data_IF_283866259061
#
_entry.id   IF_283866259061
#
_cell.length_a   1.000
_cell.length_b   1.000
_cell.length_c   1.000
_cell.angle_alpha   90.00
_cell.angle_beta   90.00
_cell.angle_gamma   90.00
#
_symmetry.space_group_name_H-M   'P 1'
#
loop_
_entity.id
_entity.type
_entity.pdbx_description
1 polymer ?
#
# COMPACT_ATOMS: atom_id res chain seq x y z
N UNK A 1 24.16 -11.26 -13.87
CA UNK A 1 24.45 -10.11 -13.55
C UNK A 1 24.05 -9.10 -14.74
N UNK A 2 24.40 -9.16 -15.91
CA UNK A 2 24.30 -8.21 -16.69
C UNK A 2 22.79 -8.08 -17.66
N UNK A 3 22.29 -9.45 -17.51
CA UNK A 3 21.07 -9.61 -17.85
C UNK A 3 19.71 -8.78 -16.46
N UNK A 4 20.27 -9.16 -15.54
CA UNK A 4 19.43 -8.57 -14.17
C UNK A 4 19.48 -7.19 -14.50
N UNK A 5 20.61 -6.35 -14.66
CA UNK A 5 20.96 -4.70 -14.80
C UNK A 5 19.83 -4.35 -16.02
N UNK A 6 19.79 -5.44 -17.43
CA UNK A 6 19.27 -4.80 -18.73
C UNK A 6 17.64 -4.61 -18.35
N UNK A 7 17.23 -5.92 -17.25
CA UNK A 7 15.89 -5.50 -17.34
C UNK A 7 15.23 -5.16 -16.30
N UNK A 8 16.29 -4.30 -15.40
CA UNK A 8 15.68 -3.80 -14.46
C UNK A 8 15.70 -2.09 -15.03
N UNK A 9 16.98 -1.89 -16.12
CA UNK A 9 16.63 -0.41 -16.68
C UNK A 9 15.35 -0.46 -17.68
N UNK A 10 15.07 -1.58 -18.17
CA UNK A 10 14.00 -1.79 -19.22
C UNK A 10 12.99 -1.83 -18.54
N UNK A 11 12.85 -2.25 -17.30
CA UNK A 11 11.51 -2.42 -16.34
C UNK A 11 10.93 -0.97 -15.89
N UNK A 12 12.26 0.10 -15.80
CA UNK A 12 12.00 2.15 -15.05
C UNK A 12 11.57 2.16 -16.46
N UNK A 13 12.28 2.25 -17.21
CA UNK A 13 11.90 2.82 -18.54
C UNK A 13 10.62 2.70 -19.20
N UNK A 14 10.08 1.60 -19.09
CA UNK A 14 8.64 1.32 -19.50
C UNK A 14 7.92 1.72 -18.69
N UNK A 15 8.45 2.05 -17.44
CA UNK A 15 7.43 2.19 -16.20
C UNK A 15 7.02 3.37 -16.03
N UNK A 16 8.29 4.18 -16.29
CA UNK A 16 8.43 6.06 -17.03
C UNK A 16 7.64 6.15 -18.24
N UNK A 17 8.01 5.86 -19.54
CA UNK A 17 7.57 6.11 -20.83
C UNK A 17 5.41 5.53 -20.33
N UNK A 18 4.99 4.51 -19.68
CA UNK A 18 3.68 4.42 -19.40
C UNK A 18 3.02 5.71 -18.67
N UNK A 19 3.81 5.81 -17.29
CA UNK A 19 3.29 7.28 -16.84
C UNK A 19 2.49 8.36 -17.31
N UNK A 20 3.50 8.36 -18.94
CA UNK A 20 3.44 9.48 -19.59
C UNK A 20 1.84 9.21 -20.45
N UNK A 21 2.09 7.98 -20.88
CA UNK A 21 0.68 7.77 -21.76
C UNK A 21 -0.58 7.64 -20.48
N UNK A 22 -0.28 7.10 -19.28
CA UNK A 22 -1.57 7.32 -18.17
C UNK A 22 -1.89 8.96 -17.77
N UNK A 23 -0.96 9.46 -17.65
CA UNK A 23 -1.19 10.94 -17.50
C UNK A 23 -1.85 11.30 -18.32
N UNK A 24 -1.79 10.85 -19.69
CA UNK A 24 -2.91 11.73 -21.03
C UNK A 24 -4.42 11.66 -20.56
N UNK A 25 -4.66 10.14 -19.91
CA UNK A 25 -5.63 9.35 -19.61
C UNK A 25 -6.11 9.98 -18.36
N UNK A 26 -5.38 10.39 -17.54
CA UNK A 26 -5.93 10.61 -16.72
C UNK A 26 -6.20 9.83 -14.93
N UNK A 27 -5.12 8.83 -15.39
CA UNK A 27 -4.63 7.76 -14.73
C UNK A 27 -3.49 8.03 -13.78
N UNK A 28 -3.81 7.18 -12.41
CA UNK A 28 -2.66 7.20 -11.78
C UNK A 28 -1.59 6.84 -12.29
N UNK A 29 -0.15 7.26 -11.94
CA UNK A 29 1.07 6.39 -12.18
C UNK A 29 1.06 4.83 -11.63
N UNK A 30 0.50 4.62 -10.54
CA UNK A 30 0.60 3.19 -10.41
C UNK A 30 0.15 2.48 -10.86
N UNK A 31 -1.43 2.56 -11.86
CA UNK A 31 -1.53 1.68 -12.87
C UNK A 31 -0.87 1.78 -13.89
N UNK A 32 0.00 2.74 -13.89
CA UNK A 32 0.79 2.26 -15.30
C UNK A 32 2.12 1.83 -15.13
N UNK A 33 2.65 1.47 -13.86
CA UNK A 33 3.75 1.19 -13.57
C UNK A 33 2.90 -0.42 -13.56
N UNK A 34 2.23 -0.68 -13.13
CA UNK A 34 0.81 -2.31 -12.80
C UNK A 34 1.28 -3.00 -14.32
N UNK A 35 0.43 -1.86 -15.38
CA UNK A 35 0.54 -2.38 -16.78
C UNK A 35 1.46 -1.95 -17.43
N UNK A 36 2.59 -1.54 -17.30
CA UNK A 36 4.21 -1.91 -17.75
C UNK A 36 4.30 -3.07 -17.35
N UNK A 37 4.55 -3.72 -16.13
CA UNK A 37 4.60 -4.15 -15.26
C UNK A 37 4.36 -5.76 -16.20
N UNK A 38 2.43 -6.08 -16.31
CA UNK A 38 2.58 -6.80 -17.00
C UNK A 38 2.17 -7.12 -18.65
N UNK A 39 2.97 -5.88 -19.12
CA UNK A 39 3.43 -6.06 -20.42
C UNK A 39 4.65 -6.69 -20.77
N UNK A 40 5.37 -6.45 -19.96
CA UNK A 40 6.89 -6.82 -19.51
C UNK A 40 6.54 -8.41 -19.01
N UNK A 41 5.63 -8.07 -18.55
CA UNK A 41 5.40 -9.92 -17.80
C UNK A 41 5.67 -11.12 -18.69
N UNK A 42 6.28 -12.60 -18.01
CA UNK A 42 6.23 -13.69 -18.56
C UNK A 42 4.98 -14.10 -19.93
N UNK A 43 4.36 -13.55 -19.79
CA UNK A 43 2.42 -13.82 -20.02
C UNK A 43 2.29 -12.85 -21.45
N UNK A 44 2.98 -11.67 -21.40
CA UNK A 44 2.62 -10.93 -22.49
C UNK A 44 3.98 -11.22 -23.52
N UNK A 45 4.88 -9.84 -23.42
CA UNK A 45 6.01 -9.95 -23.47
C UNK A 45 6.98 -11.02 -23.83
N UNK A 46 7.09 -11.33 -22.26
CA UNK A 46 8.23 -12.47 -22.04
C UNK A 46 7.89 -13.82 -23.20
N UNK A 47 6.48 -14.28 -23.51
CA UNK A 47 6.26 -15.04 -24.46
C UNK A 47 7.02 -14.99 -26.30
N UNK A 48 7.53 -13.71 -26.28
CA UNK A 48 8.43 -13.40 -27.61
C UNK A 48 9.70 -13.89 -27.99
N UNK A 49 9.95 -14.43 -26.54
CA UNK A 49 11.21 -14.88 -26.52
C UNK A 49 12.39 -13.67 -26.98
N UNK A 50 12.21 -12.45 -26.14
CA UNK A 50 13.04 -10.93 -26.63
C UNK A 50 13.39 -11.30 -25.01
N UNK A 51 13.59 -12.08 -24.11
CA UNK A 51 13.76 -11.92 -22.62
C UNK A 51 15.48 -12.23 -22.68
N UNK A 52 16.29 -12.96 -23.97
CA UNK A 52 17.52 -12.81 -24.03
C UNK A 52 18.20 -11.60 -24.36
N UNK A 53 17.52 -10.78 -25.05
CA UNK A 53 17.77 -9.12 -25.40
C UNK A 53 17.20 -7.80 -23.98
N UNK A 54 17.12 -8.41 -22.35
CA UNK A 54 16.86 -8.33 -21.55
C UNK A 54 15.13 -7.23 -21.56
N UNK A 55 14.41 -7.55 -22.93
CA UNK A 55 13.19 -6.81 -23.05
C UNK A 55 12.08 -8.02 -22.79
N UNK A 56 11.07 -7.73 -21.67
CA UNK A 56 10.65 -8.41 -21.13
C UNK A 56 11.03 -9.66 -20.14
N UNK A 57 10.48 -10.46 -19.07
CA UNK A 57 11.01 -11.16 -18.34
C UNK A 57 10.27 -12.93 -18.93
N UNK A 58 11.33 -13.49 -18.88
CA UNK A 58 10.76 -14.65 -19.94
C UNK A 58 10.33 -15.86 -18.49
N UNK A 59 10.49 -15.80 -17.32
CA UNK A 59 9.30 -16.42 -16.46
C UNK A 59 9.06 -15.55 -15.30
N UNK A 60 8.36 -16.70 -14.72
CA UNK A 60 7.90 -15.95 -13.01
C UNK A 60 9.31 -16.22 -12.20
N UNK A 61 9.63 -17.42 -11.72
CA UNK A 61 11.18 -17.69 -11.25
C UNK A 61 12.30 -16.41 -11.49
N UNK A 62 12.07 -15.74 -13.08
CA UNK A 62 13.06 -14.40 -13.51
C UNK A 62 12.66 -13.57 -12.48
N UNK A 63 11.57 -12.65 -12.31
CA UNK A 63 10.67 -12.18 -11.43
C UNK A 63 10.85 -12.02 -10.39
N UNK A 64 10.67 -13.36 -10.09
CA UNK A 64 11.02 -13.48 -8.31
C UNK A 64 12.32 -14.09 -8.12
N UNK A 65 13.20 -13.54 -8.56
CA UNK A 65 14.78 -13.36 -8.52
C UNK A 65 15.17 -12.29 -8.53
N UNK A 66 13.99 -10.82 -8.24
CA UNK A 66 14.12 -9.65 -7.99
C UNK A 66 13.73 -9.21 -6.83
N UNK A 67 13.60 -10.13 -5.91
CA UNK A 67 12.23 -10.17 -4.95
C UNK A 67 13.52 -9.27 -3.45
N UNK A 68 14.92 -9.29 -3.80
CA UNK A 68 15.36 -8.12 -2.93
C UNK A 68 15.33 -6.98 -3.05
N UNK A 69 15.00 -6.28 -4.44
CA UNK A 69 14.26 -5.11 -4.51
C UNK A 69 13.16 -4.93 -4.32
N UNK A 70 12.07 -6.31 -4.31
CA UNK A 70 11.08 -5.67 -3.80
C UNK A 70 10.77 -5.41 -2.43
N UNK A 71 11.44 -6.22 -1.19
CA UNK A 71 11.59 -6.06 0.25
C UNK A 71 12.43 -5.05 0.24
N UNK A 72 13.08 -4.31 -0.16
CA UNK A 72 13.97 -2.87 0.18
C UNK A 72 12.74 -1.53 0.07
N UNK A 73 11.89 -1.90 -1.41
CA UNK A 73 11.14 -0.94 -1.84
C UNK A 73 9.73 -1.28 -0.49
N UNK A 74 9.48 -2.15 -0.21
CA UNK A 74 8.70 -2.18 0.64
C UNK A 74 9.19 -1.87 2.06
N UNK A 75 9.89 -1.55 2.53
CA UNK A 75 10.60 -1.16 3.86
C UNK A 75 11.09 0.32 3.60
N UNK A 76 11.36 0.72 2.26
CA UNK A 76 11.09 2.31 2.15
C UNK A 76 9.57 2.86 2.16
N UNK A 77 8.07 2.02 1.65
CA UNK A 77 7.30 2.56 1.31
C UNK A 77 6.68 2.82 2.57
N UNK A 78 6.81 1.21 4.07
CA UNK A 78 6.46 1.37 5.20
C UNK A 78 7.21 2.51 6.10
N UNK A 79 8.48 2.60 5.84
CA UNK A 79 9.01 4.31 6.37
C UNK A 79 8.34 5.30 6.24
N UNK A 80 7.96 5.45 5.24
CA UNK A 80 7.60 6.86 4.38
C UNK A 80 5.87 6.56 5.14
N UNK A 81 5.47 6.02 5.27
CA UNK A 81 4.08 5.78 5.63
C UNK A 81 4.11 6.00 7.44
N UNK A 82 5.14 5.51 8.15
CA UNK A 82 5.49 5.70 9.25
C UNK A 82 5.57 7.34 9.70
N UNK A 83 5.95 8.14 8.39
CA UNK A 83 6.10 9.67 9.05
C UNK A 83 4.70 10.20 9.03
N UNK A 84 3.97 9.96 8.27
CA UNK A 84 2.33 9.92 8.16
C UNK A 84 1.77 10.29 9.90
N UNK A 85 2.48 9.19 10.75
CA UNK A 85 2.02 9.29 12.58
C UNK A 85 2.94 10.35 13.39
N UNK A 86 2.49 11.47 12.45
CA UNK A 86 3.09 12.49 13.52
C UNK A 86 2.09 12.59 14.72
N UNK A 87 2.96 13.28 15.82
CA UNK A 87 1.76 12.94 16.75
C UNK A 87 0.90 14.70 17.02
N UNK A 88 1.84 15.69 16.56
CA UNK A 88 1.62 16.43 16.45
C UNK A 88 0.11 16.47 15.42
N UNK A 89 0.09 16.35 14.21
CA UNK A 89 -0.63 15.82 13.60
C UNK A 89 -2.05 14.63 13.60
N UNK A 90 -1.72 13.90 14.66
CA UNK A 90 -2.37 13.03 15.65
C UNK A 90 -3.30 13.62 16.43
N UNK A 91 -2.69 14.51 17.01
CA UNK A 91 -3.72 15.23 18.13
C UNK A 91 -4.63 16.19 17.30
N UNK A 92 -4.30 16.49 16.40
CA UNK A 92 -5.17 17.49 15.07
C UNK A 92 -6.03 16.70 15.12
N UNK A 93 -5.79 15.47 14.35
CA UNK A 93 -6.99 14.63 14.26
C UNK A 93 -8.05 14.51 15.13
N UNK A 94 -9.44 14.67 15.11
CA UNK A 94 -10.11 14.74 15.86
C UNK A 94 -10.40 12.72 16.33
N UNK A 95 -10.38 12.69 17.58
CA UNK A 95 -11.17 11.65 18.06
C UNK A 95 -11.87 10.81 16.90
N UNK A 96 -12.79 11.70 16.24
CA UNK A 96 -13.63 10.97 14.97
C UNK A 96 -12.67 10.46 14.05
N UNK A 97 -12.23 11.09 13.92
CA UNK A 97 -10.93 10.17 12.77
C UNK A 97 -10.41 8.93 12.78
N UNK A 98 -9.90 9.41 13.97
CA UNK A 98 -9.26 7.82 14.79
C UNK A 98 -10.24 6.90 14.81
N UNK A 99 -11.46 6.87 15.29
CA UNK A 99 -12.35 5.74 15.54
C UNK A 99 -12.99 6.05 14.41
N UNK A 100 -13.54 6.54 13.19
CA UNK A 100 -13.77 6.21 12.18
C UNK A 100 -12.74 5.24 10.96
N UNK A 101 -11.53 5.64 11.57
CA UNK A 101 -9.93 4.76 10.60
C UNK A 101 -10.11 3.21 11.10
N UNK A 102 -10.38 3.29 12.36
CA UNK A 102 -10.52 2.12 12.98
C UNK A 102 -11.34 0.79 12.58
N UNK A 103 -11.94 2.09 13.21
CA UNK A 103 -13.54 0.78 12.68
C UNK A 103 -14.08 0.41 12.05
N UNK A 104 -14.03 1.03 10.35
CA UNK A 104 -14.41 0.78 9.12
C UNK A 104 -12.99 -0.44 8.43
N UNK A 105 -11.71 -0.01 9.46
CA UNK A 105 -10.98 -1.23 8.72
C UNK A 105 -10.93 -2.12 9.19
N UNK A 106 -11.60 -2.67 10.67
CA UNK A 106 -12.11 -4.02 11.24
C UNK A 106 -13.21 -4.37 10.78
N UNK A 107 -13.75 -3.76 10.44
CA UNK A 107 -15.62 -3.94 9.66
C UNK A 107 -15.01 -4.68 8.68
N UNK A 108 -14.49 -4.02 7.67
CA UNK A 108 -14.26 -4.18 6.41
C UNK A 108 -12.99 -5.41 6.37
N UNK A 109 -12.45 -5.75 7.20
CA UNK A 109 -11.30 -7.12 7.24
C UNK A 109 -12.38 -8.12 8.06
N UNK A 110 -13.31 -8.25 8.82
CA UNK A 110 -14.56 -9.01 9.31
C UNK A 110 -14.90 -9.47 8.20
N UNK A 111 -15.29 -8.48 7.51
CA UNK A 111 -16.92 -8.80 6.55
C UNK A 111 -15.97 -9.24 5.21
N UNK A 112 -14.76 -9.45 4.91
CA UNK A 112 -14.52 -10.16 3.95
C UNK A 112 -13.56 -11.24 4.01
N UNK A 113 -13.51 -11.61 5.60
CA UNK A 113 -12.98 -12.79 6.20
C UNK A 113 -14.14 -13.90 6.43
N UNK A 114 -15.32 -13.09 6.59
CA UNK A 114 -16.87 -13.88 6.34
C UNK A 114 -16.89 -14.46 4.68
N UNK A 115 -17.21 -13.13 4.34
CA UNK A 115 -17.30 -13.78 2.61
C UNK A 115 -16.26 -15.13 2.19
N UNK A 116 -15.11 -14.82 2.48
CA UNK A 116 -13.94 -15.86 2.19
C UNK A 116 -13.76 -16.77 2.97
N UNK A 117 -13.88 -16.83 3.76
CA UNK A 117 -14.03 -18.35 4.56
C UNK A 117 -15.28 -18.77 4.01
N UNK A 118 -16.52 -18.09 4.02
CA UNK A 118 -17.60 -18.94 3.32
C UNK A 118 -16.67 -19.36 1.98
N UNK A 119 -16.23 -19.09 0.77
CA UNK A 119 -15.59 -19.44 -0.42
C UNK A 119 -14.63 -20.62 0.21
N UNK A 120 -14.42 -20.45 0.92
CA UNK A 120 -13.58 -21.55 1.72
C UNK A 120 -14.37 -22.85 1.94
N UNK A 121 -15.34 -22.82 3.01
CA UNK A 121 -15.99 -24.38 3.10
C UNK A 121 -17.04 -24.72 1.82
N UNK A 122 -17.61 -23.74 1.11
CA UNK A 122 -18.19 -24.29 -0.07
C UNK A 122 -16.88 -25.04 -1.22
N UNK A 123 -15.83 -24.42 -1.12
CA UNK A 123 -14.56 -25.01 -2.07
C UNK A 123 -12.89 -24.64 -1.57
N UNK A 124 -13.02 -26.11 -0.13
CA UNK A 124 -11.44 -25.83 0.35
C UNK A 124 -10.41 -25.77 -0.58
N UNK A 125 -10.47 -26.84 -1.84
CA UNK A 125 -9.44 -26.69 -2.43
C UNK A 125 -8.88 -25.68 -3.46
N UNK A 126 -9.88 -24.92 -3.52
CA UNK A 126 -9.24 -22.95 -4.29
C UNK A 126 -8.64 -22.03 -3.43
N UNK A 127 -9.28 -22.11 -2.28
CA UNK A 127 -8.87 -21.27 -1.19
C UNK A 127 -8.77 -21.81 -0.05
N UNK A 128 -7.57 -21.89 0.32
CA UNK A 128 -7.26 -21.62 2.22
C UNK A 128 -7.62 -21.39 3.05
N UNK A 129 -7.75 -21.45 4.50
CA UNK A 129 -8.30 -20.88 5.60
C UNK A 129 -7.71 -19.76 5.69
N UNK A 130 -6.09 -20.08 5.69
CA UNK A 130 -5.23 -19.25 5.98
C UNK A 130 -4.84 -17.86 4.91
N UNK A 131 -4.89 -18.49 3.87
CA UNK A 131 -5.05 -17.31 2.34
C UNK A 131 -6.42 -16.77 2.49
N UNK A 132 -7.34 -17.08 3.49
CA UNK A 132 -8.79 -16.02 3.22
C UNK A 132 -9.19 -15.17 3.94
N UNK A 133 -8.36 -15.42 5.65
CA UNK A 133 -8.13 -14.35 6.39
C UNK A 133 -6.99 -13.33 6.36
N UNK A 134 -6.02 -13.90 5.20
CA UNK A 134 -5.24 -13.15 5.22
C UNK A 134 -5.30 -11.83 4.04
N UNK A 135 -6.41 -12.52 3.04
CA UNK A 135 -6.92 -10.99 2.37
C UNK A 135 -7.96 -10.53 2.69
N UNK A 136 -8.80 -10.63 3.60
CA UNK A 136 -9.16 -10.11 4.76
C UNK A 136 -8.58 -9.23 5.38
N UNK A 137 -7.23 -9.39 5.51
CA UNK A 137 -7.02 -8.19 6.84
C UNK A 137 -6.16 -7.41 5.30
N UNK A 138 -5.78 -7.68 4.29
CA UNK A 138 -5.28 -7.11 3.34
C UNK A 138 -6.39 -5.96 2.41
N UNK A 139 -7.45 -6.53 2.94
CA UNK A 139 -8.70 -5.88 1.99
C UNK A 139 -9.21 -4.57 3.23
N UNK A 140 -8.52 -4.45 4.23
CA UNK A 140 -8.34 -3.05 5.05
C UNK A 140 -7.68 -2.04 4.16
N UNK A 141 -6.56 -2.70 3.49
CA UNK A 141 -6.10 -0.86 3.00
C UNK A 141 -6.69 -0.17 2.12
N UNK A 142 -6.08 1.18 2.03
CA UNK A 142 -6.62 2.34 1.01
C UNK A 142 -5.57 2.99 0.61
N UNK A 143 -5.54 3.35 -0.70
CA UNK A 143 -4.48 3.64 -1.64
C UNK A 143 -4.47 5.08 -1.21
N UNK A 144 -3.63 5.78 -0.65
CA UNK A 144 -3.60 7.70 -0.36
C UNK A 144 -3.02 8.00 -1.58
N UNK A 145 -2.32 7.51 -2.15
CA UNK A 145 -1.88 8.40 -3.70
C UNK A 145 -3.33 8.52 -4.53
N UNK A 146 -3.61 7.55 -4.64
CA UNK A 146 -5.31 7.95 -5.99
C UNK A 146 -5.68 8.63 -5.30
N UNK A 147 -6.29 9.03 -3.73
CA UNK A 147 -7.43 9.66 -3.54
C UNK A 147 -6.65 11.46 -3.03
N UNK A 148 -5.10 11.25 -2.65
CA UNK A 148 -4.74 12.59 -2.82
C UNK A 148 -4.65 13.34 -4.30
N UNK A 149 -4.16 12.36 -5.07
CA UNK A 149 -4.26 13.13 -6.60
C UNK A 149 -5.63 13.19 -7.06
N UNK A 150 -7.09 12.82 -7.01
CA UNK A 150 -8.02 13.45 -7.20
C UNK A 150 -8.43 14.59 -6.14
N UNK A 151 -8.27 14.76 -4.94
CA UNK A 151 -8.12 15.96 -4.24
C UNK A 151 -7.47 17.54 -4.65
N UNK A 152 -6.11 16.84 -5.33
CA UNK A 152 -5.42 17.79 -5.02
C UNK A 152 -5.69 18.62 -6.86
N UNK A 153 -6.12 17.63 -7.96
CA UNK A 153 -6.71 17.71 -9.00
C UNK A 153 -7.81 18.27 -9.38
N UNK A 154 -9.08 18.31 -8.77
CA UNK A 154 -10.06 19.18 -8.55
C UNK A 154 -10.26 20.20 -7.58
N UNK A 155 -8.88 19.83 -6.63
CA UNK A 155 -9.00 21.30 -5.61
C UNK A 155 -9.96 21.03 -4.55
N UNK A 156 -10.81 19.87 -4.32
CA UNK A 156 -11.79 19.33 -3.15
C UNK A 156 -11.38 20.05 -2.29
N UNK A 157 -12.25 20.52 -1.06
CA UNK A 157 -11.93 21.24 0.12
C UNK A 157 -13.84 21.51 0.78
N UNK A 158 -13.69 20.41 1.94
CA UNK A 158 -14.58 20.65 2.38
C UNK A 158 -14.90 19.55 3.68
N UNK A 159 -15.81 19.71 4.48
CA UNK A 159 -15.63 18.75 5.75
C UNK A 159 -14.79 17.09 5.54
N UNK A 160 -15.86 16.34 3.89
CA UNK A 160 -15.76 15.19 3.89
C UNK A 160 -13.82 14.73 3.39
N UNK A 161 -13.69 15.78 2.73
CA UNK A 161 -12.27 15.69 2.36
C UNK A 161 -11.24 15.81 3.26
N UNK A 162 -11.65 16.64 4.52
CA UNK A 162 -10.64 16.28 5.41
C UNK A 162 -10.62 15.59 6.56
N UNK A 163 -11.75 14.93 6.68
CA UNK A 163 -12.26 13.46 7.19
C UNK A 163 -11.56 12.04 6.44
N UNK A 164 -11.24 12.22 4.75
CA UNK A 164 -11.08 11.22 4.20
C UNK A 164 -9.34 11.28 4.24
N UNK A 165 -9.01 12.23 4.22
CA UNK A 165 -7.50 12.62 4.53
C UNK A 165 -6.83 12.04 5.69
N UNK A 166 -7.66 12.25 7.01
CA UNK A 166 -7.17 11.74 8.38
C UNK A 166 -7.37 10.28 8.21
N UNK A 167 -8.99 9.72 7.70
CA UNK A 167 -9.18 8.35 7.72
C UNK A 167 -8.07 7.41 6.51
N UNK A 168 -7.60 8.28 5.47
CA UNK A 168 -6.67 7.40 4.87
C UNK A 168 -5.28 7.16 5.48
N UNK A 169 -4.77 7.85 6.15
CA UNK A 169 -3.59 8.24 7.04
C UNK A 169 -3.67 7.02 8.35
N UNK A 170 -4.44 6.90 8.47
CA UNK A 170 -4.91 6.30 9.62
C UNK A 170 -5.01 4.62 9.34
N UNK A 171 -5.68 4.59 8.11
CA UNK A 171 -6.33 3.38 7.77
C UNK A 171 -4.78 2.32 7.16
N UNK A 172 -4.11 2.77 6.45
CA UNK A 172 -2.39 2.05 6.23
C UNK A 172 -1.93 1.18 7.61
N UNK A 173 -1.45 2.09 8.63
CA UNK A 173 -1.26 1.57 9.93
C UNK A 173 -2.19 0.39 10.64
N UNK A 174 -3.49 0.88 10.76
CA UNK A 174 -4.67 -0.47 10.92
C UNK A 174 -4.21 -1.29 10.35
N UNK A 175 -4.47 -1.25 9.01
CA UNK A 175 -4.62 -2.62 7.91
C UNK A 175 -3.02 -2.57 8.25
N UNK A 176 -1.65 -2.88 8.27
CA UNK A 176 -0.50 -3.33 8.87
C UNK A 176 -0.79 -4.42 9.75
N UNK A 177 -1.14 -3.78 11.07
CA UNK A 177 -1.60 -4.37 12.39
C UNK A 177 -2.47 -5.19 12.05
N UNK A 178 -3.69 -5.22 11.49
CA UNK A 178 -4.58 -6.27 11.25
C UNK A 178 -4.44 -7.11 10.29
N UNK A 179 -2.96 -7.12 9.10
CA UNK A 179 -2.35 -7.72 8.76
C UNK A 179 -0.94 -9.15 9.25
N UNK A 180 -0.14 -8.00 10.35
CA UNK A 180 0.52 -8.99 10.97
C UNK A 180 -0.54 -9.88 12.12
N UNK A 181 -1.59 -9.94 12.69
CA UNK A 181 -2.05 -10.53 13.24
C UNK A 181 -2.52 -11.77 12.41
N UNK A 182 -3.45 -10.83 11.48
CA UNK A 182 -3.91 -12.18 10.66
C UNK A 182 -2.49 -12.98 9.84
N UNK A 183 -2.04 -12.74 9.77
CA UNK A 183 -0.77 -13.25 8.74
C UNK A 183 -0.15 -14.85 9.37
N UNK A 184 0.08 -14.01 11.11
CA UNK A 184 0.47 -14.65 11.68
C UNK A 184 -0.47 -15.44 12.25
N UNK A 185 -1.44 -15.62 12.52
CA UNK A 185 -2.54 -16.87 12.56
C UNK A 185 -2.55 -17.55 11.32
N UNK A 186 -2.37 -17.44 10.08
CA UNK A 186 -2.61 -17.67 8.95
C UNK A 186 -1.20 -19.13 9.05
N UNK A 187 -0.16 -18.07 9.03
CA UNK A 187 0.98 -19.13 9.18
C UNK A 187 1.21 -19.96 9.89
N UNK A 188 0.63 -19.93 11.75
CA UNK A 188 0.24 -21.18 12.85
C UNK A 188 -0.82 -21.98 11.74
N UNK A 189 -1.85 -21.92 11.14
CA UNK A 189 -2.75 -22.63 10.38
C UNK A 189 -1.66 -23.53 9.68
N UNK A 190 -1.32 -23.18 8.93
CA UNK A 190 -0.15 -23.86 7.86
C UNK A 190 0.52 -24.59 8.73
N UNK A 191 1.32 -24.75 9.43
CA UNK A 191 2.44 -25.10 10.08
C UNK A 191 1.38 -26.21 11.04
N UNK A 192 0.37 -26.27 11.09
CA UNK A 192 -0.53 -27.40 11.59
C UNK A 192 -0.31 -26.96 13.34
N UNK A 193 0.63 -26.12 14.19
CA UNK A 193 0.10 -26.12 15.50
C UNK A 193 -0.81 -24.78 15.55
N UNK A 194 -1.81 -25.77 16.36
CA UNK A 194 -3.26 -24.97 16.40
C UNK A 194 -3.19 -24.85 18.03
N UNK A 195 -1.94 -24.80 18.73
CA UNK A 195 -2.08 -24.33 20.11
C UNK A 195 -2.18 -22.97 20.24
N UNK A 196 -2.95 -22.62 20.91
CA UNK A 196 -2.95 -20.83 21.87
C UNK A 196 -2.18 -20.54 21.68
N UNK A 197 -1.01 -21.00 21.52
CA UNK A 197 0.39 -20.62 21.85
C UNK A 197 0.89 -20.01 20.46
N UNK A 198 0.87 -20.40 19.47
CA UNK A 198 0.96 -20.17 17.83
C UNK A 198 0.26 -19.62 17.30
N UNK A 199 -1.22 -19.65 17.83
CA UNK A 199 -2.10 -18.73 16.87
C UNK A 199 -2.40 -17.41 17.62
N UNK A 200 -2.01 -16.95 18.81
CA UNK A 200 -2.69 -15.93 19.78
C UNK A 200 -1.39 -15.16 20.20
N UNK A 201 -0.13 -16.25 21.05
CA UNK A 201 0.91 -15.66 21.28
C UNK A 201 2.15 -15.04 20.39
N UNK A 202 2.48 -15.76 19.37
CA UNK A 202 2.98 -15.74 18.83
C UNK A 202 3.00 -14.43 17.73
N UNK A 203 1.77 -14.11 17.14
CA UNK A 203 1.91 -13.05 16.45
C UNK A 203 1.58 -11.51 17.05
N UNK A 204 1.18 -11.91 18.49
CA UNK A 204 1.47 -10.64 19.53
C UNK A 204 2.75 -10.58 19.81
N UNK A 205 3.40 -11.31 20.36
CA UNK A 205 5.18 -11.25 20.13
C UNK A 205 5.55 -10.47 18.71
N UNK A 206 5.13 -11.49 17.58
CA UNK A 206 6.04 -10.77 16.52
C UNK A 206 5.00 -9.14 16.51
N UNK A 207 4.10 -8.72 16.29
CA UNK A 207 3.81 -7.62 16.20
C UNK A 207 4.31 -6.55 17.67
N UNK A 208 4.80 -6.87 18.81
CA UNK A 208 5.26 -6.24 19.80
C UNK A 208 6.74 -5.91 19.48
N UNK A 209 7.52 -7.10 19.04
CA UNK A 209 8.81 -6.92 18.92
C UNK A 209 9.14 -6.52 17.77
N UNK A 210 8.44 -6.13 16.60
CA UNK A 210 8.82 -5.52 15.62
C UNK A 210 8.21 -3.90 15.99
N UNK A 211 7.41 -4.12 16.36
CA UNK A 211 7.41 -2.20 17.03
C UNK A 211 8.17 -1.97 17.78
N UNK A 212 8.66 -2.65 18.64
CA UNK A 212 10.22 -2.44 19.41
C UNK A 212 11.17 -2.51 19.09
N UNK A 213 11.64 -3.46 17.86
CA UNK A 213 12.83 -3.08 17.29
C UNK A 213 12.86 -1.80 16.43
N UNK A 214 11.74 -1.58 15.49
CA UNK A 214 11.49 -0.30 15.07
C UNK A 214 11.62 0.93 15.69
N UNK A 215 10.86 0.91 17.16
CA UNK A 215 11.43 2.00 17.63
C UNK A 215 12.61 2.67 18.21
N UNK A 216 13.26 1.50 18.62
CA UNK A 216 14.88 1.78 18.78
C UNK A 216 15.56 2.00 17.77
N UNK A 217 15.20 1.36 16.07
CA UNK A 217 15.70 1.59 15.16
C UNK A 217 15.88 3.48 14.66
N UNK A 218 14.77 3.85 14.49
CA UNK A 218 14.25 5.00 14.80
C UNK A 218 14.48 5.87 15.77
N UNK A 219 14.91 5.56 16.72
CA UNK A 219 15.52 6.50 18.24
C UNK A 219 16.78 6.56 17.61
N UNK A 220 17.74 5.31 17.26
CA UNK A 220 19.30 5.42 17.18
C UNK A 220 19.73 6.21 15.89
N UNK A 221 18.54 6.07 14.35
CA UNK A 221 18.79 7.24 13.52
C UNK A 221 18.75 8.76 13.97
N UNK A 222 17.42 8.88 15.08
CA UNK A 222 17.64 10.29 15.38
C UNK A 222 19.00 10.45 16.03
N UNK A 223 19.48 9.97 17.09
CA UNK A 223 20.41 9.95 18.11
C UNK A 223 22.25 10.17 16.99
N UNK A 224 22.08 9.24 16.01
CA UNK A 224 22.95 9.26 14.78
C UNK A 224 22.99 10.21 14.00
N UNK A 225 22.16 11.13 13.53
CA UNK A 225 21.83 11.80 12.58
C UNK A 225 22.50 13.28 13.32
N UNK A 226 22.04 13.68 14.50
CA UNK A 226 22.81 15.17 15.43
C UNK A 226 24.12 15.53 14.69
N UNK A 227 25.10 13.97 14.54
CA UNK A 227 26.12 14.29 14.37
C UNK A 227 26.53 14.34 12.94
N UNK A 228 25.54 14.30 11.74
CA UNK A 228 25.84 14.96 10.50
C UNK A 228 25.18 16.41 10.03
N UNK A 229 25.72 17.28 9.79
CA UNK A 229 25.31 18.39 9.47
C UNK A 229 24.65 18.40 7.52
N UNK A 230 25.46 17.47 7.14
CA UNK A 230 25.06 17.60 5.84
C UNK A 230 23.74 16.74 5.51
N UNK A 231 23.09 17.38 4.70
CA UNK A 231 21.96 16.77 3.68
C UNK A 231 21.91 15.77 3.43
N UNK A 232 22.87 15.68 2.39
CA UNK A 232 22.97 14.11 1.87
C UNK A 232 23.66 12.88 2.24
N UNK A 233 24.99 12.89 3.39
CA UNK A 233 24.71 12.63 4.51
C UNK A 233 23.82 12.10 5.59
N UNK A 234 23.07 12.78 6.28
CA UNK A 234 21.66 12.88 6.70
C UNK A 234 20.76 11.46 6.37
N UNK A 235 20.50 11.66 4.41
CA UNK A 235 20.05 11.18 3.39
C UNK A 235 20.36 9.68 3.66
N UNK A 236 21.65 9.73 3.40
CA UNK A 236 22.70 8.48 2.98
C UNK A 236 22.68 7.68 4.68
N UNK A 237 22.27 7.92 5.49
CA UNK A 237 21.90 7.05 7.04
C UNK A 237 20.58 6.95 6.92
N UNK A 238 19.71 7.98 6.98
CA UNK A 238 18.02 7.18 6.44
C UNK A 238 18.02 6.15 6.05
N UNK A 239 19.14 5.91 4.41
CA UNK A 239 18.93 4.71 3.59
C UNK A 239 19.43 3.57 4.12
N UNK A 240 20.53 3.89 4.61
CA UNK A 240 21.26 3.14 5.44
C UNK A 240 20.49 1.94 6.46
N UNK A 241 19.80 3.20 7.65
CA UNK A 241 18.77 2.41 8.65
C UNK A 241 17.58 1.50 7.77
N UNK A 242 17.26 2.28 7.29
CA UNK A 242 16.09 1.39 6.26
C UNK A 242 16.32 0.12 5.72
N UNK A 243 17.52 0.14 5.24
CA UNK A 243 17.92 -0.98 4.63
C UNK A 243 18.50 -2.24 5.79
N UNK A 244 19.17 -1.52 7.06
CA UNK A 244 19.48 -2.40 8.19
C UNK A 244 18.52 -2.48 8.35
N UNK A 245 16.96 -2.02 9.00
CA UNK A 245 15.84 -2.55 9.33
C UNK A 245 14.96 -3.75 8.39
N UNK A 246 15.08 -3.27 7.01
CA UNK A 246 14.77 -4.52 6.41
C UNK A 246 15.46 -5.90 6.53
N UNK A 247 17.17 -5.13 6.39
CA UNK A 247 17.90 -7.05 6.30
C UNK A 247 17.68 -7.57 7.66
N UNK A 248 17.73 -6.59 9.32
CA UNK A 248 17.43 -7.31 10.50
C UNK A 248 15.65 -8.37 10.46
N UNK A 249 14.68 -7.40 10.06
CA UNK A 249 13.91 -7.74 10.00
C UNK A 249 13.27 -9.28 9.13
N UNK A 250 13.97 -9.58 8.58
CA UNK A 250 14.63 -10.62 7.59
C UNK A 250 15.33 -12.15 8.52
N UNK A 251 15.58 -11.77 9.94
CA UNK A 251 15.93 -12.83 10.42
C UNK A 251 15.14 -13.13 11.66
N UNK A 252 15.04 -14.49 11.54
CA UNK A 252 14.41 -15.34 12.40
C UNK A 252 14.94 -16.16 13.80
N UNK A 253 14.25 -15.19 14.93
CA UNK A 253 15.55 -15.79 16.06
C UNK A 253 14.29 -16.96 17.12
N UNK A 254 15.06 -17.60 17.67
CA UNK A 254 14.36 -18.55 18.41
C UNK A 254 14.83 -18.84 19.48
N UNK A 255 13.43 -18.22 20.61
CA UNK A 255 13.86 -17.99 21.83
C UNK A 255 13.15 -18.96 22.76
N UNK A 256 13.24 -19.99 23.54
CA UNK A 256 12.66 -20.58 23.98
C UNK A 256 11.83 -21.54 23.34
N UNK A 257 11.82 -21.91 22.40
CA UNK A 257 11.02 -22.60 21.65
C UNK A 257 9.88 -22.29 21.03
N UNK A 258 9.78 -20.80 20.89
CA UNK A 258 8.67 -19.88 20.47
C UNK A 258 9.82 -19.29 19.28
N UNK A 259 9.18 -19.74 18.08
CA UNK A 259 9.95 -18.51 16.58
C UNK A 259 9.52 -17.68 16.55
N UNK A 260 10.10 -15.98 16.97
CA UNK A 260 10.01 -14.94 16.93
C UNK A 260 10.45 -14.55 15.45
N UNK A 261 9.76 -14.24 14.33
CA UNK A 261 9.61 -13.49 13.49
C UNK A 261 9.71 -12.03 13.84
N UNK A 262 9.63 -10.85 12.43
CA UNK A 262 9.65 -9.58 12.51
C UNK A 262 8.76 -9.65 11.20
N UNK A 263 7.84 -8.56 11.52
CA UNK A 263 7.15 -8.30 10.54
C UNK A 263 7.89 -7.09 10.08
N UNK A 264 8.70 -6.70 8.27
CA UNK A 264 9.05 -5.99 7.78
C UNK A 264 8.45 -4.36 8.00
N UNK A 265 6.81 -4.76 7.30
CA UNK A 265 6.08 -3.18 7.18
C UNK A 265 6.21 -3.11 8.33
N UNK A 266 5.70 -3.56 9.80
CA UNK A 266 5.82 -2.83 11.28
C UNK A 266 7.51 -2.29 11.71
N UNK A 267 8.05 -3.17 11.18
CA UNK A 267 9.53 -2.79 11.78
C UNK A 267 9.77 -1.25 11.00
N UNK A 268 9.66 -0.74 9.69
CA UNK A 268 9.56 -0.06 8.92
C UNK A 268 9.06 1.25 9.10
N UNK A 269 7.73 0.77 9.60
CA UNK A 269 6.68 1.54 9.89
C UNK A 269 7.24 2.39 10.74
N UNK A 270 7.58 1.71 11.84
CA UNK A 270 7.62 2.25 13.43
C UNK A 270 8.91 2.91 13.61
N UNK A 271 9.78 2.12 12.50
CA UNK A 271 10.97 3.47 12.72
C UNK A 271 11.06 5.01 12.02
N UNK A 272 10.07 4.77 11.06
CA UNK A 272 9.83 6.14 10.49
C UNK A 272 8.58 6.94 11.40
N UNK A 273 7.95 6.30 12.03
CA UNK A 273 6.92 7.13 13.00
C UNK A 273 7.89 7.19 14.24
N UNK A 274 8.84 6.83 14.80
CA UNK A 274 9.65 7.53 15.81
C UNK A 274 10.57 8.34 15.37
N UNK A 275 11.37 8.32 14.26
CA UNK A 275 12.13 8.86 13.76
C UNK A 275 11.11 10.73 13.51
N UNK A 276 9.98 10.51 12.42
CA UNK A 276 9.16 11.91 12.48
C UNK A 276 9.36 12.32 13.58
N UNK A 277 8.40 12.09 14.56
CA UNK A 277 8.06 12.23 16.32
C UNK A 277 9.30 13.27 17.04
N UNK A 278 10.92 12.27 16.77
CA UNK A 278 11.81 12.69 17.62
C UNK A 278 12.42 13.95 16.93
N UNK A 279 13.30 13.21 15.25
CA UNK A 279 14.21 14.03 14.80
C UNK A 279 12.93 15.34 13.80
N UNK A 280 14.07 17.08 14.69
CA UNK A 280 13.61 18.44 14.42
C UNK A 280 13.13 18.50 12.77
N UNK A 281 14.35 17.56 12.10
CA UNK A 281 14.93 18.05 10.63
C UNK A 281 14.12 16.83 10.03
N UNK A 282 13.53 15.86 10.38
CA UNK A 282 12.52 14.66 9.81
C UNK A 282 11.40 15.52 8.40
N UNK A 283 11.07 16.35 8.52
CA UNK A 283 10.33 16.42 7.03
C UNK A 283 11.03 16.97 5.93
N UNK A 284 11.82 17.76 5.87
CA UNK A 284 12.91 18.23 5.38
C UNK A 284 13.27 16.87 4.71
N UNK A 285 13.93 16.09 5.47
CA UNK A 285 14.63 14.83 5.22
C UNK A 285 13.98 13.82 4.57
N UNK A 286 12.16 13.58 4.63
CA UNK A 286 11.30 12.51 4.28
C UNK A 286 10.66 12.96 3.07
N UNK A 287 10.73 14.44 2.73
CA UNK A 287 10.35 14.95 1.95
C UNK A 287 11.66 14.75 0.63
N UNK A 288 12.71 14.41 0.17
CA UNK A 288 14.09 14.04 0.16
C UNK A 288 13.89 12.31 -0.31
N UNK A 289 14.00 11.81 0.65
CA UNK A 289 13.68 10.65 0.89
C UNK A 289 12.95 9.95 0.05
N UNK A 290 11.39 10.53 0.32
CA UNK A 290 10.27 10.07 -0.94
C UNK A 290 10.68 10.31 -2.31
N UNK A 291 11.39 11.32 -2.82
CA UNK A 291 11.62 11.72 -4.00
C UNK A 291 13.02 10.50 -4.64
N UNK A 292 14.02 10.50 -3.73
CA UNK A 292 15.16 9.74 -3.97
C UNK A 292 14.80 8.15 -4.36
N UNK A 293 13.52 7.74 -3.30
CA UNK A 293 13.08 6.36 -3.50
C UNK A 293 12.23 6.41 -4.67
N UNK A 294 11.81 7.28 -5.04
CA UNK A 294 10.68 7.06 -6.39
C UNK A 294 11.18 6.27 -7.60
N UNK A 295 12.60 6.16 -8.08
CA UNK A 295 13.03 4.53 -9.19
C UNK A 295 12.61 3.51 -8.48
N UNK A 296 12.90 3.23 -6.73
CA UNK A 296 12.65 2.06 -6.29
C UNK A 296 11.25 1.39 -6.57
N UNK A 297 10.31 2.67 -5.97
CA UNK A 297 8.75 2.28 -6.10
C UNK A 297 8.46 2.12 -7.39
N UNK A 298 9.16 2.92 -8.60
CA UNK A 298 8.64 2.57 -9.73
C UNK A 298 8.68 0.78 -10.45
N UNK A 299 10.43 0.43 -9.67
CA UNK A 299 10.42 -0.76 -10.06
C UNK A 299 9.45 -1.69 -9.31
N UNK A 300 9.37 -1.42 -7.87
CA UNK A 300 8.57 -2.43 -7.21
C UNK A 300 7.11 -2.72 -7.93
N UNK A 301 6.38 -1.76 -8.26
CA UNK A 301 5.16 -1.46 -8.91
C UNK A 301 5.62 -2.31 -10.40
N UNK A 302 6.73 -2.02 -11.39
CA UNK A 302 6.48 -3.08 -12.58
C UNK A 302 6.91 -4.31 -12.27
N UNK A 303 7.34 -4.62 -11.34
CA UNK A 303 7.85 -5.50 -10.70
C UNK A 303 6.58 -7.23 -10.92
N UNK A 304 5.82 -5.86 -9.70
CA UNK A 304 4.21 -6.81 -9.20
C UNK A 304 3.44 -6.76 -10.50
N UNK A 305 3.57 -6.08 -11.27
CA UNK A 305 2.21 -6.14 -12.38
C UNK A 305 2.89 -7.28 -13.49
N UNK A 306 4.48 -7.65 -13.32
CA UNK A 306 4.99 -8.79 -14.13
C UNK A 306 4.29 -10.48 -13.27
N UNK A 307 4.58 -10.11 -12.06
CA UNK A 307 4.02 -11.39 -10.89
C UNK A 307 2.70 -11.34 -11.42
N UNK A 308 1.79 -10.83 -12.30
CA UNK A 308 0.43 -10.99 -11.96
C UNK A 308 0.20 -11.87 -13.56
N UNK A 309 -0.45 -13.07 -12.71
CA UNK A 309 -0.58 -14.17 -14.32
C UNK A 309 -1.51 -14.18 -14.04
N UNK A 310 -1.92 -13.69 -15.61
CA UNK A 310 -3.42 -14.18 -16.65
C UNK A 310 -3.63 -14.97 -16.94
N UNK A 311 -3.34 -16.71 -16.62
CA UNK A 311 -3.81 -17.69 -16.82
C UNK A 311 -4.55 -18.47 -15.70
N UNK A 312 -4.70 -17.59 -14.57
CA UNK A 312 -4.64 -17.73 -13.33
C UNK A 312 -6.65 -17.24 -13.65
N UNK A 313 -6.69 -16.09 -14.34
CA UNK A 313 -8.45 -15.46 -14.84
C UNK A 313 -8.97 -16.36 -15.66
N UNK A 314 -7.97 -17.67 -16.29
CA UNK A 314 -8.91 -18.36 -17.09
C UNK A 314 -9.71 -19.34 -16.08
N UNK A 315 -9.31 -19.83 -15.09
CA UNK A 315 -10.07 -20.56 -14.02
C UNK A 315 -11.62 -19.63 -13.62
N UNK A 316 -12.38 -20.62 -13.47
CA UNK A 316 -13.50 -19.65 -13.11
C UNK A 316 -14.08 -19.77 -11.68
N UNK A 317 -13.11 -20.47 -10.71
CA UNK A 317 -12.90 -19.99 -9.20
C UNK A 317 -12.58 -19.48 -8.72
N UNK A 318 -11.22 -19.37 -9.18
CA UNK A 318 -9.88 -18.17 -9.03
C UNK A 318 -10.85 -17.06 -9.25
N UNK A 319 -11.06 -16.82 -10.05
CA UNK A 319 -12.34 -15.49 -10.99
C UNK A 319 -13.37 -15.31 -9.72
N UNK A 320 -13.83 -16.05 -9.78
CA UNK A 320 -15.33 -15.90 -8.42
C UNK A 320 -14.53 -15.33 -7.35
N UNK A 321 -13.30 -16.29 -6.91
CA UNK A 321 -12.69 -15.49 -5.51
C UNK A 321 -12.15 -13.81 -5.28
N UNK A 322 -11.75 -13.86 -6.55
CA UNK A 322 -11.67 -12.32 -7.22
C UNK A 322 -12.64 -11.58 -7.11
N UNK A 323 -13.52 -11.80 -7.30
CA UNK A 323 -14.77 -11.38 -7.60
C UNK A 323 -15.67 -10.81 -5.91
N UNK A 324 -15.61 -11.67 -5.52
CA UNK A 324 -15.65 -11.81 -4.11
C UNK A 324 -15.28 -11.20 -3.14
N UNK A 325 -13.66 -11.23 -3.57
CA UNK A 325 -13.00 -10.29 -2.51
C UNK A 325 -13.60 -9.21 -3.02
N UNK A 326 -13.46 -8.17 -4.14
CA UNK A 326 -13.28 -7.02 -4.40
C UNK A 326 -14.62 -6.65 -3.92
N UNK A 327 -16.00 -7.42 -4.37
CA UNK A 327 -17.79 -7.16 -3.70
C UNK A 327 -17.43 -6.89 -1.83
N UNK A 328 -17.32 -7.93 -1.36
CA UNK A 328 -17.26 -8.24 0.02
C UNK A 328 -16.35 -7.04 0.19
N UNK A 329 -15.23 -6.55 -0.32
CA UNK A 329 -14.27 -5.43 0.28
C UNK A 329 -14.70 -3.98 -0.05
N UNK A 330 -15.77 -3.45 -0.95
CA UNK A 330 -16.26 -2.76 -1.26
C UNK A 330 -17.74 -2.27 -0.35
N UNK A 331 -18.33 -3.47 -0.29
CA UNK A 331 -19.42 -3.49 0.70
C UNK A 331 -19.14 -3.21 1.94
N UNK A 332 -17.87 -3.60 2.35
CA UNK A 332 -17.12 -3.09 3.91
C UNK A 332 -16.17 -2.43 4.10
N UNK A 333 -16.16 -1.51 3.06
CA UNK A 333 -15.38 0.10 3.19
C UNK A 333 -16.81 0.70 3.08
N UNK A 334 -17.91 0.90 2.14
CA UNK A 334 -19.27 1.27 2.35
C UNK A 334 -19.68 1.12 3.70
N UNK A 335 -19.86 0.06 4.18
CA UNK A 335 -20.66 -0.06 5.42
C UNK A 335 -20.16 0.11 6.53
N UNK A 336 -18.37 0.25 6.94
CA UNK A 336 -18.00 -0.11 7.50
C UNK A 336 -17.31 1.78 7.72
N UNK A 337 -17.67 2.41 6.50
CA UNK A 337 -17.83 4.23 7.10
C UNK A 337 -18.82 4.79 7.13
N UNK A 338 -19.95 3.95 6.39
CA UNK A 338 -21.03 4.32 7.08
C UNK A 338 -21.72 4.19 8.40
N UNK A 339 -21.24 3.16 9.14
CA UNK A 339 -21.90 2.67 10.80
C UNK A 339 -20.77 3.30 11.63
N UNK A 340 -19.58 3.51 11.04
CA UNK A 340 -18.37 3.91 12.31
C UNK A 340 -19.04 5.85 12.33
N UNK A 341 -19.54 6.55 10.66
CA UNK A 341 -18.97 7.95 10.70
C UNK A 341 -21.08 8.03 12.00
N UNK A 342 -22.20 7.13 11.50
CA UNK A 342 -23.09 7.30 12.08
C UNK A 342 -23.17 7.35 13.68
N UNK A 343 -22.21 6.35 13.74
CA UNK A 343 -21.86 6.28 15.67
C UNK A 343 -21.18 7.39 15.59
N UNK A 344 -20.05 7.71 14.93
CA UNK A 344 -19.44 9.41 15.68
C UNK A 344 -20.13 10.52 15.06
N UNK A 345 -21.33 9.90 14.90
CA UNK A 345 -22.47 11.74 14.72
C UNK A 345 -22.05 12.42 13.80
N UNK A 346 -21.17 12.02 12.09
CA UNK A 346 -20.61 13.10 11.67
C UNK A 346 -21.92 13.49 10.45
N UNK A 347 -21.63 14.52 9.62
CA UNK A 347 -22.79 15.10 8.81
C UNK A 347 -23.25 13.94 7.61
N UNK A 348 -24.55 13.66 7.55
CA UNK A 348 -25.25 12.64 6.55
C UNK A 348 -24.54 12.88 5.05
N UNK A 349 -24.17 13.50 4.47
CA UNK A 349 -22.81 13.85 3.42
C UNK A 349 -21.60 12.73 4.04
N UNK A 350 -21.16 13.23 4.90
CA UNK A 350 -19.90 12.09 5.45
C UNK A 350 -20.21 10.85 4.99
N UNK A 351 -21.62 10.31 5.87
CA UNK A 351 -21.53 8.84 6.05
C UNK A 351 -22.06 8.78 5.17
N UNK A 352 -22.82 9.04 3.97
CA UNK A 352 -23.43 8.52 2.84
C UNK A 352 -21.78 8.47 1.82
N UNK A 353 -21.00 9.24 1.46
CA UNK A 353 -19.99 9.48 0.46
C UNK A 353 -18.39 8.74 1.18
N UNK A 354 -18.01 8.83 2.13
CA UNK A 354 -16.97 8.37 2.66
C UNK A 354 -16.72 7.20 2.57
N UNK A 355 -17.12 6.26 2.52
CA UNK A 355 -17.00 4.64 2.21
C UNK A 355 -16.46 5.01 0.74
N UNK A 356 -17.21 5.54 -0.25
CA UNK A 356 -16.86 5.08 -2.09
C UNK A 356 -15.55 5.96 -1.85
N UNK A 357 -15.02 6.79 -1.06
CA UNK A 357 -13.71 7.41 -1.48
C UNK A 357 -12.64 6.81 -0.66
N UNK A 358 -13.13 5.85 0.09
CA UNK A 358 -11.96 4.77 0.48
C UNK A 358 -11.99 3.06 -0.21
N UNK A 359 -12.78 3.08 -1.61
CA UNK A 359 -12.35 1.90 -2.49
C UNK A 359 -10.83 2.05 -3.12
N UNK A 360 -10.24 3.05 -3.46
CA UNK A 360 -8.92 2.81 -3.90
C UNK A 360 -8.19 1.84 -3.64
N UNK A 361 -7.62 1.02 -3.64
CA UNK A 361 -6.52 -0.07 -3.11
C UNK A 361 -5.31 0.17 -4.07
N UNK A 362 -3.66 0.23 -3.22
CA UNK A 362 -2.73 0.03 -4.17
C UNK A 362 -1.49 -0.48 -3.17
N UNK A 363 -0.54 0.24 -3.23
CA UNK A 363 0.98 0.44 -2.86
C UNK A 363 0.93 -0.79 -1.59
N UNK A 364 0.50 -0.56 -0.44
CA UNK A 364 0.45 -1.25 1.23
C UNK A 364 -0.52 -2.62 0.47
N UNK A 365 -1.19 -2.85 0.14
CA UNK A 365 -2.08 -3.75 -0.14
C UNK A 365 -1.35 -4.51 -0.91
N UNK A 366 -0.42 -4.54 -2.08
CA UNK A 366 0.34 -4.66 -2.72
C UNK A 366 1.64 -5.33 -1.89
N UNK A 367 2.08 -4.62 -0.54
CA UNK A 367 2.96 -5.07 0.05
C UNK A 367 2.78 -6.15 0.93
N UNK A 368 1.70 -6.47 1.85
CA UNK A 368 1.39 -7.19 2.04
C UNK A 368 0.61 -8.65 1.53
N UNK A 369 0.17 -8.54 0.01
CA UNK A 369 0.67 -9.56 -0.97
C UNK A 369 1.59 -9.90 -1.41
N UNK A 370 2.67 -9.26 -1.24
CA UNK A 370 3.90 -9.59 -1.34
C UNK A 370 4.58 -10.42 -0.74
N UNK A 371 4.30 -10.07 0.71
CA UNK A 371 4.76 -10.87 2.13
C UNK A 371 3.89 -12.11 2.16
N UNK A 372 2.60 -12.17 2.36
CA UNK A 372 1.87 -13.03 1.89
C UNK A 372 1.64 -14.49 0.80
N UNK A 373 2.74 -14.01 0.08
CA UNK A 373 2.92 -15.04 -1.52
C UNK A 373 4.18 -16.00 -0.75
N UNK A 374 4.41 -16.04 0.81
CA UNK A 374 5.29 -17.22 1.28
C UNK A 374 4.20 -18.16 1.72
N UNK A 375 2.63 -18.17 1.79
CA UNK A 375 2.00 -19.17 2.66
C UNK A 375 2.10 -19.67 0.92
N UNK A 376 1.00 -21.00 1.73
CA UNK A 376 0.90 -22.10 0.23
C UNK A 376 0.45 -21.59 -0.69
N UNK A 377 -0.35 -21.23 -0.97
CA UNK A 377 -1.28 -20.53 -1.26
C UNK A 377 -0.82 -19.24 -2.02
N UNK A 378 -0.02 -18.40 -1.86
CA UNK A 378 0.45 -16.98 -1.61
C UNK A 378 0.16 -16.64 -2.99
N UNK A 379 0.60 -17.56 -4.17
CA UNK A 379 0.17 -17.15 -5.35
C UNK A 379 -1.18 -16.41 -5.79
N UNK A 380 -2.24 -17.47 -4.96
CA UNK A 380 -3.13 -17.31 -5.08
C UNK A 380 -3.94 -15.54 -4.76
N UNK A 381 -3.14 -15.63 -3.05
CA UNK A 381 -3.41 -14.35 -2.36
C UNK A 381 -2.97 -13.29 -3.27
N UNK A 382 -1.91 -12.95 -4.06
CA UNK A 382 -1.08 -12.07 -4.76
C UNK A 382 -1.77 -11.77 -5.80
N UNK A 383 -1.97 -12.78 -6.69
CA UNK A 383 -2.68 -12.44 -8.21
C UNK A 383 -4.82 -11.94 -7.58
N UNK A 384 -5.34 -12.39 -6.70
CA UNK A 384 -5.95 -11.96 -6.21
C UNK A 384 -5.93 -10.11 -5.81
N UNK A 385 -5.26 -10.07 -5.10
CA UNK A 385 -4.89 -8.82 -4.99
C UNK A 385 -4.15 -7.83 -5.75
N UNK A 386 -3.39 -8.21 -6.92
CA UNK A 386 -3.08 -7.83 -8.25
C UNK A 386 -4.25 -7.22 -9.04
N UNK A 387 -5.10 -8.17 -9.11
CA UNK A 387 -6.36 -8.13 -10.22
C UNK A 387 -7.43 -6.92 -9.08
N UNK A 388 -7.33 -7.26 -8.22
CA UNK A 388 -8.20 -6.42 -7.52
C UNK A 388 -7.71 -4.45 -7.43
N UNK A 389 -6.74 -4.93 -6.94
CA UNK A 389 -5.94 -2.92 -7.35
C UNK A 389 -6.10 -2.50 -8.40
N UNK A 390 -5.84 -3.18 -9.90
CA UNK A 390 -5.79 -2.92 -11.35
C UNK A 390 -7.65 -2.57 -11.04
N UNK A 391 -8.18 -3.07 -10.90
CA UNK A 391 -10.15 -2.64 -11.08
C UNK A 391 -9.68 -1.44 -9.88
N UNK A 392 -9.33 -1.43 -8.95
CA UNK A 392 -9.96 -0.21 -8.15
C UNK A 392 -9.06 1.07 -8.57
N UNK A 393 -7.43 0.91 -8.99
CA UNK A 393 -6.50 1.74 -9.40
C UNK A 393 -7.26 2.88 -10.92
N UNK A 394 -7.91 1.98 -11.61
CA UNK A 394 -9.10 1.86 -12.80
C UNK A 394 -10.41 2.84 -12.38
N UNK A 395 -10.96 2.65 -11.53
CA UNK A 395 -12.54 2.78 -10.97
C UNK A 395 -12.58 3.45 -9.95
N UNK A 396 -11.83 3.46 -9.07
CA UNK A 396 -11.53 4.10 -7.40
C UNK A 396 -11.65 5.76 -7.94
N UNK A 397 -10.63 6.25 -8.50
CA UNK A 397 -10.75 7.78 -8.79
C UNK A 397 -11.77 8.85 -9.39
N UNK A 398 -12.40 7.33 -10.43
CA UNK A 398 -13.67 8.38 -11.02
C UNK A 398 -14.43 8.24 -9.95
N UNK A 399 -14.84 7.01 -8.77
CA UNK A 399 -15.87 6.57 -7.65
C UNK A 399 -15.39 8.20 -6.68
N UNK A 400 -14.46 8.42 -6.44
CA UNK A 400 -13.70 9.66 -5.52
C UNK A 400 -14.56 10.55 -6.05
N UNK A 401 -13.86 11.17 -7.06
CA UNK A 401 -14.43 12.36 -7.66
C UNK A 401 -15.85 12.46 -7.76
N UNK A 402 -16.89 11.31 -8.30
CA UNK A 402 -18.09 11.61 -8.47
C UNK A 402 -18.63 11.76 -6.73
N UNK A 403 -18.10 10.98 -5.45
CA UNK A 403 -19.00 11.22 -4.13
C UNK A 403 -18.19 12.79 -3.94
N UNK A 404 -16.94 12.71 -3.85
CA UNK A 404 -16.84 14.28 -3.78
C UNK A 404 -17.86 15.65 -4.01
N UNK A 405 -17.96 15.94 -5.63
CA UNK A 405 -18.85 15.95 -6.45
C UNK A 405 -20.03 16.28 -5.94
N UNK A 406 -20.98 14.98 -5.43
CA UNK A 406 -22.61 14.34 -5.00
C UNK A 406 -22.41 15.28 -3.21
N UNK A 407 -21.07 15.31 -2.96
CA UNK A 407 -20.80 16.09 -1.53
C UNK A 407 -20.17 17.64 -1.46
N UNK A 408 -20.90 18.10 -2.85
CA UNK A 408 -20.68 19.70 -3.36
C UNK A 408 -19.35 20.28 -2.50
N UNK A 409 -18.27 19.07 -2.44
CA UNK A 409 -16.78 19.44 -2.26
C UNK A 409 -15.81 19.95 -3.37
N UNK A 410 -16.33 19.52 -4.34
CA UNK A 410 -15.57 19.96 -5.91
C UNK A 410 -16.52 21.12 -6.55
N UNK A 411 -16.02 22.05 -6.77
CA UNK A 411 -16.59 23.00 -7.07
C UNK A 411 -16.22 23.09 -8.83
N UNK A 412 -16.76 23.70 -9.63
CA UNK A 412 -16.82 23.59 -11.55
C UNK A 412 -15.86 24.73 -11.79
N UNK A 413 -14.88 25.29 -11.21
CA UNK A 413 -14.32 26.37 -11.18
C UNK A 413 -13.26 25.82 -10.56
N UNK A 414 -12.95 24.83 -10.03
CA UNK A 414 -11.84 23.86 -9.38
C UNK A 414 -10.69 23.92 -10.51
N UNK A 415 -11.19 23.01 -11.79
CA UNK A 415 -10.19 22.70 -12.82
C UNK A 415 -9.16 23.52 -13.37
N UNK A 416 -7.66 23.78 -12.75
CA UNK A 416 -6.74 24.42 -13.18
C UNK A 416 -5.83 22.75 -13.96
N UNK A 417 -5.61 22.78 -14.83
CA UNK A 417 -4.70 22.51 -15.58
C UNK A 417 -3.07 23.15 -15.37
N UNK A 418 -2.18 22.23 -14.85
CA UNK A 418 -0.86 22.73 -14.42
C UNK A 418 -0.42 23.45 -15.73
N UNK A 419 -1.09 23.64 -17.03
CA UNK A 419 -0.40 24.38 -18.11
C UNK A 419 -0.91 25.83 -18.07
N UNK A 420 -2.27 26.27 -17.15
CA UNK A 420 -2.25 27.61 -17.50
C UNK A 420 -1.89 28.45 -16.03
N UNK A 421 -1.02 27.79 -15.58
CA UNK A 421 -0.20 28.44 -14.64
C UNK A 421 1.26 29.24 -15.20
N UNK A 422 1.46 28.99 -16.54
CA UNK A 422 2.60 29.59 -16.80
C UNK A 422 2.35 30.38 -18.08
N UNK A 423 1.35 30.81 -18.66
CA UNK A 423 0.91 32.06 -19.21
C UNK A 423 1.49 33.61 -18.66
N UNK A 424 1.91 34.28 -19.02
CA UNK A 424 2.52 35.41 -18.39
C UNK A 424 1.40 36.20 -18.05
N UNK A 425 1.61 36.96 -16.94
CA UNK A 425 0.55 37.89 -16.80
C UNK A 425 0.69 38.70 -17.98
N UNK A 426 0.02 39.79 -18.60
CA UNK A 426 -0.24 40.40 -19.47
C UNK A 426 0.26 41.78 -18.50
N UNK A 427 0.59 42.43 -19.50
CA UNK A 427 1.04 43.96 -18.63
C UNK A 427 -0.51 44.48 -18.12
N UNK A 428 -0.17 45.42 -17.34
CA UNK A 428 -1.05 46.17 -16.83
C UNK A 428 -0.96 47.22 -18.04
N UNK A 429 -1.59 47.91 -18.76
CA UNK A 429 -1.78 48.66 -19.63
C UNK A 429 -2.12 50.38 -18.41
N UNK A 430 -1.28 50.76 -18.23
CA UNK A 430 -1.29 51.77 -17.57
C UNK A 430 -1.77 53.16 -18.39
N UNK A 431 -3.15 53.02 -18.62
CA UNK A 431 -3.65 54.63 -19.02
C UNK A 431 -3.18 55.56 -18.20
N UNK A 432 -2.51 56.87 -18.76
CA UNK A 432 -2.33 58.00 -17.99
C UNK A 432 -3.12 58.69 -18.28
#
# INVERSE_FOLDING_TARGET
>A
MEQMLICLSIALIAGLLMSRLAKAVNLPAVTSYLVAGLLLGPFVLGRLGLSGLGIGFGSLEQVEGYGAVTQVALGFIAFVIGNEFRLSSLRSMGQQAITVGIAQAVITTALVDVALVGVHLLFPQVLSLASAITLGSIAAATAPAATLMVVKQYKAKGPLTHLLLMVVAIDDAVGLVLFSASYGVANALEQGHMDLLSVVVEPLMEILLSLLLGAVAGYLLNLLEVYFHSRSKRMSLSVAFVLLTVGVSMLEVEVGGVRCGFSLLLVCMMTGTVFCNVCPTSEELMDRLDRWVSPINILFFVLSGAELDLTILSNPLVLLVGVVYIASRSLGKISGAYASCRATKCSPSIQKYLGITLLPQAGVALGMAAEAAQLSDGHMVRNVVLFSVLVYELVGPTLTRMALTAAGEIRPEGRTSARVENKPKEPVSVQG
#
